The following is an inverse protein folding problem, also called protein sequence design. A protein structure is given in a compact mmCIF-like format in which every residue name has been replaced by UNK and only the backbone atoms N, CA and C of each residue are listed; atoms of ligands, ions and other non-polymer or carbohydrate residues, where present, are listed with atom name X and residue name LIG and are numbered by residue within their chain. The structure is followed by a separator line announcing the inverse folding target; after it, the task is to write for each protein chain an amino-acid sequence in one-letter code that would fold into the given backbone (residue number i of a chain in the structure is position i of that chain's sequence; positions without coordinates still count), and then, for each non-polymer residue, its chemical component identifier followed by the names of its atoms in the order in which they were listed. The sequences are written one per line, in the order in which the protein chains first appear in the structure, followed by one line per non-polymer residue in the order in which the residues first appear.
data_IF_805351252624
#
_entry.id   IF_805351252624
#
_cell.length_a   1.000
_cell.length_b   1.000
_cell.length_c   1.000
_cell.angle_alpha   90.00
_cell.angle_beta   90.00
_cell.angle_gamma   90.00
#
_symmetry.space_group_name_H-M   'P 1'
#
loop_
_entity.id
_entity.type
_entity.pdbx_description
1 polymer ?
#
# COMPACT_ATOMS: atom_id res chain seq x y z
N UNK A 1 22.83 -7.22 -4.83
CA UNK A 1 23.07 -5.40 -4.90
C UNK A 1 22.38 -5.68 -3.58
N UNK A 2 23.00 -4.71 -1.67
CA UNK A 2 22.01 -4.58 -0.61
C UNK A 2 21.26 -3.85 -1.20
N UNK A 3 19.60 -4.03 -1.52
CA UNK A 3 18.75 -3.06 -1.29
C UNK A 3 18.04 -2.60 -0.14
N UNK A 4 18.26 -1.36 0.79
CA UNK A 4 17.76 -1.14 1.73
C UNK A 4 16.26 -1.29 1.08
N UNK A 5 15.25 -2.29 1.46
CA UNK A 5 13.73 -1.83 1.50
C UNK A 5 13.09 -1.41 3.11
N UNK A 6 12.31 -0.57 2.74
CA UNK A 6 11.35 -0.21 4.07
C UNK A 6 11.13 -1.48 4.80
N UNK A 7 11.32 -1.76 6.46
CA UNK A 7 11.31 -2.52 7.13
C UNK A 7 9.18 -2.19 7.62
N UNK A 8 9.44 -3.57 8.49
CA UNK A 8 7.73 -3.63 9.18
C UNK A 8 8.22 -2.54 10.31
N UNK A 9 9.06 -1.98 11.27
CA UNK A 9 8.64 -0.74 12.05
C UNK A 9 8.26 0.94 10.99
N UNK A 10 8.82 1.15 9.55
CA UNK A 10 8.66 2.01 8.65
C UNK A 10 6.96 1.74 8.42
N UNK A 11 6.62 0.36 7.90
CA UNK A 11 5.39 0.40 8.12
C UNK A 11 4.56 0.64 8.58
N UNK A 12 4.61 0.31 10.17
CA UNK A 12 3.93 0.39 11.46
C UNK A 12 3.94 2.04 12.25
N UNK A 13 5.04 2.69 11.40
CA UNK A 13 4.48 4.66 11.42
C UNK A 13 4.02 4.53 10.26
N UNK A 14 3.96 4.28 9.23
CA UNK A 14 3.05 4.80 7.97
C UNK A 14 1.68 4.64 8.10
N UNK A 15 1.52 3.63 8.58
CA UNK A 15 0.26 2.67 8.90
C UNK A 15 -0.73 3.28 9.68
N UNK A 16 -0.29 3.60 10.87
CA UNK A 16 -0.30 5.05 11.68
C UNK A 16 -0.70 6.35 11.41
N UNK A 17 -0.09 6.81 10.29
CA UNK A 17 -0.26 7.81 9.36
C UNK A 17 -1.08 8.05 8.27
N UNK A 18 -2.14 6.83 8.54
CA UNK A 18 -2.96 6.89 7.45
C UNK A 18 -4.07 7.18 7.85
N UNK A 19 -4.17 7.22 9.22
CA UNK A 19 -5.57 8.43 9.75
C UNK A 19 -5.05 9.68 9.71
N UNK A 20 -6.19 10.17 9.05
CA UNK A 20 -5.66 12.01 8.68
C UNK A 20 -6.27 12.86 9.95
N UNK A 21 -6.56 12.36 10.92
CA UNK A 21 -6.95 13.21 12.30
C UNK A 21 -6.49 12.47 13.61
N UNK A 22 -5.88 11.23 13.19
CA UNK A 22 -5.02 10.66 14.48
C UNK A 22 -3.36 11.01 14.46
N UNK A 23 -2.48 10.71 15.23
CA UNK A 23 -1.32 10.69 15.75
C UNK A 23 -0.31 9.88 15.90
N UNK A 24 0.86 10.22 15.45
CA UNK A 24 1.60 8.90 15.69
C UNK A 24 2.56 9.72 16.48
N UNK A 25 2.77 8.54 18.11
CA UNK A 25 4.22 9.17 18.61
C UNK A 25 5.27 7.99 18.67
N UNK A 26 6.59 8.58 18.64
CA UNK A 26 7.60 7.74 18.54
C UNK A 26 8.27 7.65 19.86
N UNK A 27 8.31 6.30 20.64
CA UNK A 27 9.29 6.16 21.73
C UNK A 27 10.74 5.85 21.42
N UNK A 28 11.46 6.63 21.12
CA UNK A 28 12.71 6.60 20.90
C UNK A 28 12.91 7.70 20.12
N UNK A 29 14.58 7.40 19.60
CA UNK A 29 15.65 8.17 19.26
C UNK A 29 15.13 9.28 18.14
N UNK A 30 15.32 10.56 17.92
CA UNK A 30 14.29 11.69 16.79
C UNK A 30 14.80 11.12 15.30
N UNK A 31 15.99 10.72 15.41
CA UNK A 31 16.39 10.39 13.83
C UNK A 31 15.46 9.28 13.36
N UNK A 32 14.94 7.84 14.10
CA UNK A 32 14.51 6.94 13.69
C UNK A 32 13.05 7.20 12.95
N UNK A 33 12.87 8.61 13.32
CA UNK A 33 11.28 9.00 12.63
C UNK A 33 11.07 9.85 11.03
N UNK A 34 12.74 9.89 10.84
CA UNK A 34 12.99 10.65 9.72
C UNK A 34 12.85 10.60 8.10
N UNK A 35 13.01 9.52 8.24
CA UNK A 35 12.08 8.57 6.88
C UNK A 35 10.89 8.72 6.66
N UNK A 36 9.96 8.14 7.82
CA UNK A 36 8.70 8.05 7.88
C UNK A 36 8.23 9.52 7.71
N UNK A 37 8.24 10.68 8.37
CA UNK A 37 8.13 12.01 8.61
C UNK A 37 8.28 12.83 7.11
N UNK A 38 9.14 12.46 7.02
CA UNK A 38 9.96 12.82 5.41
C UNK A 38 8.45 12.09 4.64
N UNK A 39 8.11 11.02 4.37
CA UNK A 39 7.37 10.45 3.43
C UNK A 39 5.74 10.96 3.65
N UNK A 40 5.33 11.02 4.92
CA UNK A 40 4.62 11.54 5.72
C UNK A 40 3.67 13.04 5.06
N UNK A 41 5.31 13.97 4.85
CA UNK A 41 4.86 15.20 4.75
C UNK A 41 5.00 15.13 2.82
N UNK A 42 5.46 14.37 2.32
CA UNK A 42 4.96 14.05 0.96
C UNK A 42 3.69 13.59 0.02
N UNK A 43 3.14 12.42 0.96
CA UNK A 43 2.26 12.05 0.32
C UNK A 43 1.16 12.02 1.53
N UNK A 44 0.78 13.84 1.89
CA UNK A 44 -0.14 14.18 2.90
C UNK A 44 -1.55 13.34 2.57
N UNK A 45 -2.13 12.37 3.32
CA UNK A 45 -3.28 12.31 3.32
C UNK A 45 -3.86 12.83 4.31
N UNK A 46 -3.71 14.03 5.11
CA UNK A 46 -3.79 15.01 6.08
C UNK A 46 -4.12 16.47 5.16
N UNK A 47 -5.02 17.62 5.86
CA UNK A 47 -4.92 19.06 5.04
C UNK A 47 -3.84 19.88 5.61
N UNK A 48 -3.51 20.60 3.99
CA UNK A 48 -2.33 21.15 4.01
C UNK A 48 -1.76 21.98 4.95
N UNK A 49 -2.81 22.23 6.24
CA UNK A 49 -2.34 23.17 6.83
C UNK A 49 -1.72 22.76 8.32
N UNK A 50 -1.98 21.39 7.84
CA UNK A 50 -1.14 20.41 9.27
C UNK A 50 0.59 20.51 8.57
N UNK A 51 1.01 20.75 7.93
CA UNK A 51 2.04 20.77 7.47
C UNK A 51 2.97 22.34 7.12
N UNK A 52 2.45 23.19 6.81
CA UNK A 52 3.17 24.27 7.30
C UNK A 52 3.33 25.11 8.54
N UNK A 53 4.51 25.08 7.98
CA UNK A 53 5.37 25.22 9.55
C UNK A 53 6.59 24.47 10.32
N UNK A 54 5.82 22.95 10.18
CA UNK A 54 6.45 21.64 11.48
C UNK A 54 8.08 21.44 11.42
N UNK A 55 8.94 22.17 10.48
CA UNK A 55 10.30 21.71 10.77
C UNK A 55 11.03 22.52 11.26
N UNK A 56 10.92 23.70 11.59
CA UNK A 56 11.91 24.42 12.54
C UNK A 56 11.27 24.94 13.79
N UNK A 57 10.27 25.44 13.91
CA UNK A 57 9.22 26.10 15.07
C UNK A 57 7.92 25.57 15.34
N UNK A 58 7.50 24.43 15.03
CA UNK A 58 6.45 23.84 15.31
C UNK A 58 6.45 22.50 15.27
N UNK A 59 5.34 22.13 16.27
CA UNK A 59 5.20 20.70 16.19
C UNK A 59 5.74 19.66 14.98
N UNK A 60 6.79 18.67 15.83
CA UNK A 60 6.65 17.61 14.39
C UNK A 60 5.18 16.88 14.31
N UNK A 61 5.17 16.11 12.73
CA UNK A 61 3.94 15.41 12.59
C UNK A 61 4.27 14.21 13.58
N UNK A 62 5.57 13.71 13.53
CA UNK A 62 5.54 12.53 14.62
C UNK A 62 6.34 13.00 15.80
N UNK A 63 5.13 13.35 17.36
CA UNK A 63 6.14 13.47 18.05
C UNK A 63 7.23 12.24 18.47
N UNK A 64 8.16 12.51 19.59
CA UNK A 64 8.72 11.78 19.84
C UNK A 64 9.47 11.83 21.25
N UNK A 65 9.92 10.68 22.10
CA UNK A 65 10.34 11.09 23.49
C UNK A 65 11.90 11.19 23.14
N UNK A 66 12.81 11.28 21.95
CA UNK A 66 14.01 12.04 22.13
C UNK A 66 14.66 11.00 23.26
N UNK A 67 14.37 9.99 23.38
CA UNK A 67 15.36 8.89 24.20
C UNK A 67 16.65 9.20 24.05
N UNK A 68 17.55 9.37 25.00
CA UNK A 68 19.02 9.54 25.36
C UNK A 68 19.41 8.43 25.82
N UNK A 69 21.46 8.64 26.16
CA UNK A 69 21.85 7.96 26.86
C UNK A 69 21.25 7.58 28.29
N UNK A 70 21.08 8.44 29.15
CA UNK A 70 20.73 8.27 30.64
C UNK A 70 18.97 7.49 30.51
N UNK A 71 17.73 7.77 29.34
CA UNK A 71 16.76 7.21 29.24
C UNK A 71 17.04 5.48 29.18
N UNK A 72 18.10 5.06 28.58
CA UNK A 72 18.40 3.90 28.35
C UNK A 72 18.83 3.00 29.80
N UNK A 73 19.12 3.63 30.63
CA UNK A 73 19.90 3.39 32.41
C UNK A 73 18.70 3.35 32.80
N UNK A 74 17.17 4.81 32.63
CA UNK A 74 16.35 4.49 33.84
C UNK A 74 14.95 4.39 33.40
N UNK A 75 14.50 4.73 32.51
CA UNK A 75 13.67 4.76 31.29
C UNK A 75 13.39 6.19 31.09
N UNK A 76 12.40 5.79 30.25
CA UNK A 76 11.75 7.19 29.38
C UNK A 76 10.38 7.28 29.32
N UNK A 77 9.46 6.27 30.42
CA UNK A 77 8.06 6.00 29.85
C UNK A 77 7.43 7.34 30.53
N UNK A 78 8.07 8.35 31.00
CA UNK A 78 7.23 9.29 31.45
C UNK A 78 7.39 10.74 30.49
N UNK A 79 8.17 10.60 29.89
CA UNK A 79 8.35 10.96 28.74
C UNK A 79 7.31 11.09 27.47
N UNK A 80 6.64 9.99 27.38
CA UNK A 80 5.30 9.67 26.91
C UNK A 80 4.33 10.12 27.56
N UNK A 81 4.22 10.07 28.64
CA UNK A 81 2.82 10.95 29.32
C UNK A 81 2.89 12.27 29.38
N UNK A 82 4.09 13.23 28.99
CA UNK A 82 4.06 13.91 28.87
C UNK A 82 3.66 14.70 27.60
N UNK A 83 3.76 13.61 26.56
CA UNK A 83 3.28 13.94 24.87
C UNK A 83 2.06 13.58 24.93
N UNK A 84 1.72 12.65 25.91
CA UNK A 84 0.16 12.56 26.08
C UNK A 84 -0.39 13.24 26.61
N UNK A 85 -0.31 13.83 27.74
CA UNK A 85 -1.11 15.39 28.20
C UNK A 85 -1.00 16.07 27.30
N UNK A 86 -0.31 16.70 26.42
CA UNK A 86 -0.36 17.93 25.33
C UNK A 86 -1.49 17.25 24.31
N UNK A 87 -1.15 16.19 23.99
CA UNK A 87 -2.30 15.59 22.58
C UNK A 87 -3.31 15.30 23.14
N UNK A 88 -4.06 15.72 24.87
CA UNK A 88 -5.24 15.37 25.40
C UNK A 88 -5.62 17.24 25.39
N UNK A 89 -4.78 17.62 25.88
CA UNK A 89 -5.08 19.35 25.65
C UNK A 89 -5.51 19.68 24.41
N UNK A 90 -4.73 18.94 23.38
CA UNK A 90 -5.44 19.73 21.99
C UNK A 90 -6.95 18.52 21.52
N UNK A 91 -7.01 18.33 22.44
CA UNK A 91 -8.35 17.31 21.74
C UNK A 91 -7.89 15.88 20.60
N UNK A 92 -6.57 15.51 20.67
CA UNK A 92 -6.69 14.81 19.79
C UNK A 92 -7.66 13.55 19.72
N UNK A 93 -8.11 12.68 18.63
CA UNK A 93 -9.00 11.65 18.56
C UNK A 93 -8.56 10.62 18.91
N UNK A 94 -7.25 10.38 18.16
CA UNK A 94 -6.40 8.97 18.72
C UNK A 94 -4.89 8.96 18.39
N UNK A 95 -4.20 8.38 19.28
CA UNK A 95 -3.08 8.28 19.24
C UNK A 95 -2.65 6.81 19.06
N UNK A 96 -1.29 6.63 18.37
CA UNK A 96 -0.48 5.24 18.14
C UNK A 96 0.74 5.59 18.80
N UNK A 97 1.13 4.63 19.98
CA UNK A 97 2.77 4.70 20.16
C UNK A 97 3.71 3.46 19.34
N UNK A 98 4.22 3.70 19.31
CA UNK A 98 5.18 2.84 18.31
C UNK A 98 6.35 3.24 19.28
N UNK A 99 7.51 2.16 19.43
CA UNK A 99 8.72 2.06 20.07
C UNK A 99 9.73 1.79 18.99
N UNK A 100 10.64 2.54 18.86
CA UNK A 100 12.14 2.20 17.70
C UNK A 100 12.60 0.87 18.36
N UNK A 101 13.32 0.54 17.90
CA UNK A 101 14.10 -1.07 17.43
C UNK A 101 15.17 -1.18 19.27
N UNK A 102 15.66 0.26 19.68
CA UNK A 102 16.48 0.38 20.60
C UNK A 102 15.60 0.20 22.02
N UNK A 103 14.75 1.65 21.93
CA UNK A 103 13.83 1.58 22.94
C UNK A 103 12.84 0.32 23.24
N UNK A 104 12.58 -0.14 22.58
CA UNK A 104 11.93 -1.56 22.82
C UNK A 104 12.96 -2.52 23.78
N UNK A 105 14.13 -2.08 23.80
CA UNK A 105 15.12 -2.81 25.07
C UNK A 105 15.04 -2.48 26.37
N UNK A 106 14.43 -1.12 26.43
CA UNK A 106 14.48 -0.46 27.58
C UNK A 106 13.37 -1.22 28.56
N UNK A 107 12.28 -1.98 28.17
CA UNK A 107 11.05 -2.57 29.12
C UNK A 107 10.68 -1.24 29.60
N UNK A 108 9.75 -0.05 28.92
CA UNK A 108 9.47 1.06 29.51
C UNK A 108 7.74 0.33 29.84
N UNK A 109 7.08 0.69 30.84
CA UNK A 109 5.87 0.26 31.01
C UNK A 109 4.75 1.29 30.36
N UNK A 110 4.56 1.15 29.03
CA UNK A 110 4.20 2.30 28.40
C UNK A 110 2.28 2.28 28.15
N UNK A 111 2.18 0.99 28.84
CA UNK A 111 0.74 0.74 28.78
C UNK A 111 -0.14 1.88 30.64
N UNK A 112 1.43 1.68 31.78
CA UNK A 112 0.80 2.25 32.90
C UNK A 112 0.70 3.61 32.53
N UNK A 113 1.56 4.34 31.66
CA UNK A 113 1.55 5.69 31.42
C UNK A 113 0.30 5.74 30.51
N UNK A 114 0.24 5.11 29.60
CA UNK A 114 -1.57 5.40 28.96
C UNK A 114 -2.90 5.62 29.98
N UNK A 115 -2.70 4.66 30.78
CA UNK A 115 -3.46 4.61 31.69
C UNK A 115 -3.56 5.88 32.54
N UNK A 116 -2.63 6.14 33.29
CA UNK A 116 -2.29 7.36 34.09
C UNK A 116 -2.60 8.77 33.73
N UNK A 117 -2.29 9.03 32.40
CA UNK A 117 -3.25 10.39 31.47
C UNK A 117 -4.59 10.19 30.89
N UNK A 118 -5.13 8.58 31.07
CA UNK A 118 -6.46 9.23 30.76
C UNK A 118 -6.82 9.05 29.53
N UNK A 119 -5.70 8.45 28.81
CA UNK A 119 -6.06 8.44 27.43
C UNK A 119 -6.53 7.39 26.64
N UNK A 120 -6.39 6.21 27.64
CA UNK A 120 -6.44 5.15 27.10
C UNK A 120 -7.66 4.63 26.19
N UNK A 121 -8.58 4.97 26.13
CA UNK A 121 -9.46 5.02 24.80
C UNK A 121 -9.22 5.78 23.87
N UNK A 122 -8.56 6.23 23.47
CA UNK A 122 -8.04 7.28 22.47
C UNK A 122 -6.47 6.73 21.68
N UNK A 123 -6.00 5.78 22.91
CA UNK A 123 -4.54 5.19 22.76
C UNK A 123 -4.44 3.71 22.21
N UNK A 124 -3.76 3.93 21.05
CA UNK A 124 -3.10 2.05 20.83
C UNK A 124 -1.41 2.29 21.14
N UNK A 125 -1.19 1.12 21.65
CA UNK A 125 0.44 1.33 21.47
C UNK A 125 0.86 -0.55 21.15
N UNK A 126 1.56 -0.22 19.89
CA UNK A 126 1.97 -1.31 19.19
C UNK A 126 3.61 -2.10 20.01
N UNK A 127 3.07 -3.11 21.39
CA UNK A 127 4.03 -3.40 22.23
C UNK A 127 5.36 -4.18 21.72
N UNK A 128 4.80 -4.44 20.33
CA UNK A 128 7.00 -4.55 19.95
C UNK A 128 7.19 -4.17 18.56
N UNK A 129 8.31 -3.98 18.66
CA UNK A 129 8.67 -3.46 17.15
C UNK A 129 9.41 -4.59 16.38
N UNK A 130 8.88 -3.69 15.10
CA UNK A 130 8.47 -4.74 13.98
C UNK A 130 9.88 -4.74 12.68
N UNK A 131 11.17 -4.18 13.35
CA UNK A 131 11.85 -4.01 12.52
C UNK A 131 12.67 -5.28 11.65
N UNK A 132 12.29 -6.33 12.51
CA UNK A 132 12.58 -8.12 11.48
C UNK A 132 11.31 -8.26 10.12
N UNK A 133 10.70 -7.53 10.74
CA UNK A 133 9.66 -7.99 10.01
C UNK A 133 9.20 -7.04 8.48
N UNK A 134 8.81 -7.64 7.41
CA UNK A 134 8.67 -6.98 6.16
C UNK A 134 7.46 -5.71 6.50
N UNK A 135 7.63 -4.94 5.37
CA UNK A 135 7.20 -3.52 5.77
C UNK A 135 5.67 -4.02 5.69
N UNK A 136 4.92 -4.88 4.52
CA UNK A 136 3.79 -5.35 4.60
C UNK A 136 3.15 -5.50 5.91
N UNK A 137 3.79 -6.49 6.88
CA UNK A 137 3.74 -6.88 8.13
C UNK A 137 3.16 -6.35 8.91
N UNK A 138 4.27 -4.59 8.78
CA UNK A 138 4.16 -3.70 10.10
C UNK A 138 2.89 -3.23 9.73
N UNK A 139 3.15 -3.00 8.49
CA UNK A 139 1.65 -2.18 8.12
C UNK A 139 0.16 -2.39 8.42
N UNK A 140 -0.03 -4.08 8.01
CA UNK A 140 -0.75 -4.67 8.45
C UNK A 140 -1.57 -4.40 9.67
N UNK A 141 -0.02 -5.32 10.66
CA UNK A 141 -0.15 -5.52 12.03
C UNK A 141 -0.73 -4.15 13.11
N UNK A 142 0.04 -2.62 12.42
CA UNK A 142 -0.69 -1.40 12.79
C UNK A 142 -1.59 -1.04 12.55
N UNK A 143 -2.77 -1.34 11.34
CA UNK A 143 -4.11 -1.30 11.00
C UNK A 143 -5.41 -2.18 11.33
N UNK A 144 -4.62 -3.38 11.76
CA UNK A 144 -5.25 -4.44 13.12
C UNK A 144 -5.21 -3.69 14.29
N UNK A 145 -4.15 -3.42 14.70
CA UNK A 145 -4.24 -2.63 16.05
C UNK A 145 -5.58 -1.51 16.51
N UNK A 146 -5.13 -0.44 15.39
CA UNK A 146 -6.15 0.60 15.69
C UNK A 146 -7.66 0.00 14.99
N UNK A 147 -7.79 -0.78 14.42
CA UNK A 147 -9.34 -1.58 13.95
C UNK A 147 -10.14 -2.14 15.32
N UNK A 148 -8.74 -2.82 15.73
CA UNK A 148 -9.41 -3.59 17.21
C UNK A 148 -9.95 -2.63 18.40
N UNK A 149 -8.75 -1.58 17.71
CA UNK A 149 -9.36 -0.13 19.42
C UNK A 149 -10.64 0.51 18.40
N UNK A 150 -10.34 1.05 17.34
CA UNK A 150 -11.72 1.90 17.00
C UNK A 150 -13.02 1.07 16.19
N UNK A 151 -12.77 -0.09 15.38
CA UNK A 151 -13.72 -0.70 14.74
C UNK A 151 -15.09 -1.34 16.14
N UNK A 152 -16.15 -1.53 16.07
CA UNK A 152 -16.74 -2.11 17.30
C UNK A 152 -17.53 -2.79 16.41
N UNK A 153 -17.99 -4.14 16.76
CA UNK A 153 -19.01 -4.76 16.04
C UNK A 153 -20.63 -3.70 16.04
N UNK A 154 -21.19 -3.78 14.67
CA UNK A 154 -22.22 -2.45 14.30
C UNK A 154 -22.95 -3.37 13.60
N UNK A 155 -24.55 -3.14 13.15
CA UNK A 155 -25.60 -3.34 12.38
C UNK A 155 -24.44 -3.02 10.57
N UNK A 156 -24.83 -3.87 9.70
CA UNK A 156 -24.39 -3.92 8.57
C UNK A 156 -24.99 -2.45 7.44
N UNK A 157 -24.47 -2.50 6.58
CA UNK A 157 -24.99 -0.74 5.80
C UNK A 157 -25.11 -2.20 4.42
N UNK A 158 -26.11 -2.14 3.57
CA UNK A 158 -26.16 -2.73 2.16
C UNK A 158 -25.40 -1.94 1.13
N UNK A 159 -24.68 -2.36 0.15
CA UNK A 159 -24.02 -1.72 -0.62
C UNK A 159 -22.95 -1.02 0.01
N UNK A 160 -22.72 -1.07 0.89
CA UNK A 160 -20.58 -0.40 1.38
C UNK A 160 -20.14 -1.43 1.56
N UNK A 161 -19.24 -0.57 1.17
CA UNK A 161 -17.67 -1.52 1.67
C UNK A 161 -16.59 -0.57 1.88
N UNK A 162 -15.57 -1.26 2.64
CA UNK A 162 -14.09 -0.20 2.62
C UNK A 162 -13.10 -0.90 1.23
N UNK A 163 -12.66 0.13 1.15
CA UNK A 163 -11.43 0.06 0.54
C UNK A 163 -10.05 -0.08 1.34
N UNK A 164 -9.15 -1.15 1.12
CA UNK A 164 -8.15 -1.75 1.75
C UNK A 164 -6.81 -2.14 1.18
N UNK A 165 -5.70 -2.51 1.78
CA UNK A 165 -4.65 -3.16 1.01
C UNK A 165 -4.02 -2.44 0.14
N UNK A 166 -4.10 -0.97 -0.03
CA UNK A 166 -2.99 0.35 -0.57
C UNK A 166 -2.38 0.75 0.38
N UNK A 167 -1.24 0.87 0.90
CA UNK A 167 -0.71 2.32 1.75
C UNK A 167 -0.94 3.66 0.64
N UNK A 168 -0.77 4.23 1.47
CA UNK A 168 -1.13 6.22 0.84
C UNK A 168 -0.10 6.27 0.26
N UNK A 169 1.47 5.82 0.84
CA UNK A 169 2.81 6.17 -0.11
C UNK A 169 2.43 5.14 -1.55
N UNK A 170 1.79 4.48 -2.18
CA UNK A 170 1.48 3.99 -2.93
C UNK A 170 1.63 4.67 -4.87
N UNK A 171 2.32 4.14 -5.45
CA UNK A 171 2.54 5.12 -6.56
C UNK A 171 0.75 5.67 -6.67
N UNK A 172 1.06 7.59 -7.48
CA UNK A 172 -0.43 7.86 -7.82
C UNK A 172 -1.47 7.40 -6.54
N UNK A 173 -1.58 7.00 -5.60
CA UNK A 173 -2.73 6.34 -4.47
C UNK A 173 -3.76 6.95 -4.73
N UNK A 174 -3.99 8.31 -4.38
CA UNK A 174 -4.75 9.30 -4.39
C UNK A 174 -5.46 9.31 -5.80
N UNK A 175 -5.50 9.41 -6.75
CA UNK A 175 -5.86 9.60 -8.42
C UNK A 175 -6.30 7.76 -8.23
N UNK A 176 -5.48 6.53 -7.97
CA UNK A 176 -5.96 5.55 -8.06
C UNK A 176 -7.53 5.02 -7.52
N UNK A 177 -7.25 5.38 -6.43
CA UNK A 177 -8.91 5.47 -4.81
C UNK A 177 -9.98 6.15 -5.28
N UNK A 178 -9.50 7.68 -6.34
CA UNK A 178 -11.02 8.15 -6.95
C UNK A 178 -11.42 7.58 -8.01
N UNK A 179 -10.28 6.79 -9.13
CA UNK A 179 -10.87 5.72 -9.95
C UNK A 179 -11.48 4.52 -9.24
N UNK A 180 -11.17 4.01 -8.46
CA UNK A 180 -11.90 2.52 -8.15
C UNK A 180 -13.39 3.21 -7.15
N UNK A 181 -13.15 4.00 -6.46
CA UNK A 181 -14.37 4.91 -5.94
C UNK A 181 -15.50 5.00 -7.11
N UNK A 182 -15.13 5.15 -8.15
CA UNK A 182 -15.82 5.80 -9.59
C UNK A 182 -16.43 3.93 -10.03
N UNK A 183 -15.31 3.82 -10.27
CA UNK A 183 -15.94 2.13 -10.89
C UNK A 183 -16.79 1.38 -9.67
N UNK A 184 -16.80 1.54 -8.52
CA UNK A 184 -17.68 1.17 -7.66
C UNK A 184 -18.89 1.68 -7.44
N UNK A 185 -19.11 3.14 -7.65
CA UNK A 185 -20.36 3.98 -7.35
C UNK A 185 -20.94 3.67 -9.17
N UNK A 186 -20.05 2.98 -10.23
CA UNK A 186 -20.97 2.44 -11.45
C UNK A 186 -22.05 1.60 -10.87
N UNK A 187 -21.66 0.20 -10.09
CA UNK A 187 -22.09 -0.58 -9.57
C UNK A 187 -23.37 -0.04 -8.20
N UNK A 188 -23.38 0.66 -7.91
CA UNK A 188 -24.37 1.64 -6.61
C UNK A 188 -23.83 1.27 -5.42
N UNK A 189 -22.47 0.92 -5.62
CA UNK A 189 -21.54 0.55 -3.91
C UNK A 189 -21.22 2.12 -3.38
N UNK A 190 -21.14 2.06 -1.89
CA UNK A 190 -20.58 2.95 -1.64
C UNK A 190 -20.01 2.76 -0.72
N UNK A 191 -18.09 3.38 -0.90
CA UNK A 191 -16.40 3.54 0.07
C UNK A 191 -17.17 3.92 1.73
N UNK A 192 -16.91 4.17 2.63
CA UNK A 192 -17.37 3.98 3.95
C UNK A 192 -15.97 4.73 4.77
N UNK A 193 -14.98 3.63 4.25
CA UNK A 193 -13.91 4.20 4.60
C UNK A 193 -12.15 3.37 3.86
N UNK A 194 -11.75 4.33 3.59
CA UNK A 194 -9.89 4.02 3.04
C UNK A 194 -9.05 3.55 3.92
N UNK A 195 -9.10 2.54 4.48
CA UNK A 195 -8.31 2.17 5.74
C UNK A 195 -6.59 1.82 5.00
N UNK A 196 -5.84 2.13 6.01
CA UNK A 196 -4.84 2.41 5.34
C UNK A 196 -4.02 3.47 4.51
N UNK A 197 -5.03 4.00 3.53
CA UNK A 197 -5.06 5.20 2.44
C UNK A 197 -5.55 6.27 3.51
N UNK A 198 -6.20 6.74 3.83
CA UNK A 198 -6.34 8.05 3.95
C UNK A 198 -8.89 7.91 4.71
N UNK A 199 -7.84 7.59 6.04
CA UNK A 199 -9.46 7.57 6.82
C UNK A 199 -9.07 8.93 8.25
N UNK A 200 -10.72 8.79 8.52
CA UNK A 200 -11.03 9.66 9.81
C UNK A 200 -10.81 8.51 11.06
N UNK A 201 -10.39 8.83 12.09
CA UNK A 201 -10.78 8.06 13.02
C UNK A 201 -12.62 7.61 13.21
N UNK A 202 -13.02 8.58 13.01
CA UNK A 202 -14.67 8.55 12.32
C UNK A 202 -14.88 7.42 11.54
N UNK A 203 -14.59 7.88 10.24
CA UNK A 203 -14.54 7.03 9.54
C UNK A 203 -13.80 5.23 9.65
N UNK A 204 -13.04 5.17 10.31
CA UNK A 204 -12.66 3.52 10.74
C UNK A 204 -13.10 3.18 12.25
N UNK A 205 -14.24 3.98 12.95
CA UNK A 205 -15.08 3.47 13.32
C UNK A 205 -16.36 2.85 13.00
N UNK A 206 -16.78 4.00 11.96
CA UNK A 206 -17.91 3.46 11.08
C UNK A 206 -17.55 2.48 10.22
N UNK A 207 -16.36 2.03 9.70
CA UNK A 207 -15.75 1.03 8.42
C UNK A 207 -16.06 -0.37 9.09
N UNK A 208 -16.99 -0.50 10.67
CA UNK A 208 -17.64 -1.94 10.96
C UNK A 208 -18.81 -2.06 10.12
N UNK A 209 -19.86 -1.17 10.07
CA UNK A 209 -20.66 -1.25 9.12
C UNK A 209 -20.63 -1.77 7.70
N UNK A 210 -19.38 -1.67 7.06
CA UNK A 210 -19.49 -1.70 5.91
C UNK A 210 -20.10 -3.50 5.37
N UNK A 211 -20.86 -3.57 4.26
CA UNK A 211 -21.17 -5.21 4.04
C UNK A 211 -19.85 -6.11 3.68
N UNK A 212 -18.62 -5.01 2.60
CA UNK A 212 -16.94 -6.17 2.82
C UNK A 212 -16.21 -5.48 2.73
N UNK A 213 -15.05 -5.78 3.06
CA UNK A 213 -13.93 -5.04 2.84
C UNK A 213 -13.32 -5.43 1.05
N UNK A 214 -13.31 -4.63 0.48
CA UNK A 214 -12.66 -4.83 -1.09
C UNK A 214 -10.78 -4.53 -0.87
N UNK A 215 -10.04 -5.43 -1.07
CA UNK A 215 -8.77 -5.33 -0.40
C UNK A 215 -7.65 -5.72 -2.05
N UNK A 216 -7.04 -4.97 -2.50
CA UNK A 216 -5.97 -4.40 -3.76
C UNK A 216 -5.27 -5.15 -3.20
N UNK A 217 -4.32 -5.23 -2.74
CA UNK A 217 -2.88 -5.96 -2.65
C UNK A 217 -3.10 -6.63 -0.44
N UNK A 218 -3.45 -7.94 -0.72
CA UNK A 218 -3.58 -8.58 0.81
C UNK A 218 -2.21 -8.43 1.55
N UNK A 219 -1.35 -8.41 0.98
CA UNK A 219 -0.06 -8.39 1.58
C UNK A 219 0.08 -7.03 2.23
N UNK A 220 -0.88 -6.10 2.74
CA UNK A 220 -0.90 -4.45 3.41
C UNK A 220 -2.16 -5.12 4.39
N UNK A 221 -2.94 -6.11 3.92
CA UNK A 221 -4.17 -6.20 5.04
C UNK A 221 -4.65 -7.86 5.31
N UNK A 222 -3.86 -8.35 5.74
CA UNK A 222 -4.10 -9.54 5.62
C UNK A 222 -4.93 -9.56 7.21
N UNK A 223 -3.79 -9.45 8.44
CA UNK A 223 -4.12 -10.12 9.91
C UNK A 223 -5.38 -9.41 10.00
N UNK A 224 -5.53 -7.70 9.53
CA UNK A 224 -6.31 -6.96 9.59
C UNK A 224 -7.95 -7.38 8.70
N UNK A 225 -7.97 -8.04 7.87
CA UNK A 225 -8.83 -9.23 6.96
C UNK A 225 -9.34 -10.00 8.11
N UNK A 226 -8.61 -10.61 8.70
CA UNK A 226 -8.79 -11.95 9.81
C UNK A 226 -9.96 -11.29 10.82
N UNK A 227 -9.43 -10.12 11.45
CA UNK A 227 -10.23 -9.19 12.28
C UNK A 227 -11.35 -9.31 11.94
N UNK A 228 -11.34 -8.49 10.83
CA UNK A 228 -12.68 -7.53 10.28
C UNK A 228 -13.92 -9.05 10.01
N UNK A 229 -13.61 -10.08 9.25
CA UNK A 229 -14.05 -10.97 9.27
C UNK A 229 -14.38 -12.01 10.48
N UNK A 230 -13.65 -12.72 11.43
CA UNK A 230 -14.01 -13.63 12.34
C UNK A 230 -14.67 -12.49 13.33
N UNK A 231 -14.53 -11.16 14.02
CA UNK A 231 -14.69 -10.35 15.16
C UNK A 231 -16.28 -9.24 14.59
N UNK A 232 -15.69 -8.89 13.50
CA UNK A 232 -16.87 -7.93 12.79
C UNK A 232 -17.53 -8.97 11.87
N UNK A 233 -17.57 -9.67 11.22
CA UNK A 233 -18.22 -10.44 10.08
C UNK A 233 -18.38 -9.80 9.16
N UNK A 234 -17.70 -9.24 8.39
CA UNK A 234 -16.85 -8.50 7.48
C UNK A 234 -15.99 -9.20 6.19
N UNK A 235 -16.97 -9.93 5.62
CA UNK A 235 -15.83 -11.00 4.45
C UNK A 235 -14.86 -9.37 3.48
N UNK A 236 -13.73 -9.78 3.21
CA UNK A 236 -12.81 -9.76 2.43
C UNK A 236 -12.48 -10.15 1.16
N UNK A 237 -13.03 -8.93 0.16
CA UNK A 237 -12.95 -9.53 -1.20
C UNK A 237 -11.30 -9.43 -1.90
N UNK A 238 -10.74 -10.59 -2.16
CA UNK A 238 -9.24 -9.83 -3.05
C UNK A 238 -10.12 -10.22 -4.53
N UNK A 239 -8.82 -9.89 -5.36
CA UNK A 239 -9.29 -9.94 -7.29
C UNK A 239 -8.25 -11.52 -7.31
N UNK A 240 -9.70 -12.19 -8.27
CA UNK A 240 -9.14 -13.49 -8.14
C UNK A 240 -7.47 -13.60 -8.92
N UNK A 241 -7.33 -12.84 -10.02
CA UNK A 241 -6.12 -12.75 -10.29
C UNK A 241 -4.89 -11.97 -9.69
N UNK A 242 -5.31 -11.13 -8.38
CA UNK A 242 -4.25 -10.18 -7.61
C UNK A 242 -4.93 -8.32 -7.95
N UNK A 243 -4.48 -7.68 -7.36
CA UNK A 243 -4.82 -6.08 -8.18
C UNK A 243 -5.45 -6.25 -9.22
N UNK A 244 -6.16 -5.13 -9.20
CA UNK A 244 -6.60 -4.84 -11.01
C UNK A 244 -5.78 -4.57 -11.85
N UNK A 245 -4.65 -5.02 -12.43
CA UNK A 245 -3.63 -4.67 -13.61
C UNK A 245 -4.25 -5.12 -14.36
N UNK A 246 -4.19 -4.71 -15.74
CA UNK A 246 -4.77 -5.27 -16.99
C UNK A 246 -6.24 -5.36 -16.83
N UNK A 247 -6.88 -5.20 -18.07
CA UNK A 247 -8.27 -5.54 -18.32
C UNK A 247 -8.95 -6.41 -17.95
N UNK A 248 -8.38 -7.62 -17.94
CA UNK A 248 -8.27 -9.08 -17.78
C UNK A 248 -8.85 -9.75 -16.04
N UNK A 249 -8.13 -8.93 -14.94
CA UNK A 249 -7.94 -8.50 -13.90
C UNK A 249 -8.53 -7.81 -13.27
N UNK A 250 -8.83 -6.65 -13.89
CA UNK A 250 -9.52 -5.48 -13.55
C UNK A 250 -10.92 -6.44 -13.88
N UNK A 251 -11.76 -6.97 -15.24
CA UNK A 251 -13.10 -7.46 -14.61
C UNK A 251 -12.66 -8.81 -13.85
N UNK A 252 -12.55 -9.31 -13.48
CA UNK A 252 -12.21 -10.31 -12.18
C UNK A 252 -12.82 -9.88 -10.60
N UNK A 253 -11.96 -8.35 -10.48
CA UNK A 253 -11.99 -7.83 -9.45
C UNK A 253 -13.31 -7.44 -9.33
N UNK A 254 -13.92 -6.51 -10.01
CA UNK A 254 -15.46 -6.25 -10.83
C UNK A 254 -16.46 -7.43 -9.96
N UNK A 255 -16.29 -8.43 -10.58
CA UNK A 255 -17.00 -9.48 -10.21
C UNK A 255 -17.25 -9.89 -9.07
N UNK A 256 -15.91 -10.17 -8.71
CA UNK A 256 -16.02 -10.47 -7.48
C UNK A 256 -16.12 -9.66 -6.07
N UNK A 257 -16.08 -8.56 -6.35
CA UNK A 257 -16.98 -7.28 -5.75
C UNK A 257 -18.28 -7.33 -5.60
N UNK A 258 -19.02 -7.81 -7.05
CA UNK A 258 -20.19 -7.31 -7.41
C UNK A 258 -20.98 -8.97 -6.82
N UNK A 259 -20.28 -10.25 -6.96
CA UNK A 259 -20.80 -11.10 -6.32
C UNK A 259 -20.80 -11.09 -4.68
N UNK A 260 -19.81 -10.58 -4.14
CA UNK A 260 -19.96 -10.67 -2.64
C UNK A 260 -20.86 -9.53 -2.11
N UNK A 261 -21.21 -8.35 -2.70
CA UNK A 261 -22.20 -7.62 -2.11
C UNK A 261 -23.33 -7.36 -2.68
N UNK A 262 -24.05 -8.63 -3.89
CA UNK A 262 -24.61 -8.99 -4.77
C UNK A 262 -25.80 -7.77 -5.22
N UNK A 263 -24.61 -7.13 -6.46
CA UNK A 263 -24.92 -6.29 -7.15
C UNK A 263 -24.66 -6.03 -8.55
N UNK A 264 -24.61 -5.56 -9.39
CA UNK A 264 -25.05 -5.61 -10.96
C UNK A 264 -23.75 -4.93 -11.23
N UNK A 265 -22.59 -6.10 -11.92
CA UNK A 265 -21.32 -5.54 -12.87
C UNK A 265 -21.27 -5.25 -13.61
N UNK A 266 -22.30 -4.78 -14.52
CA UNK A 266 -22.50 -4.57 -16.12
C UNK A 266 -22.07 -2.80 -16.33
N UNK A 267 -22.67 -2.04 -15.42
CA UNK A 267 -21.86 -0.86 -16.05
C UNK A 267 -20.79 -0.71 -15.93
N UNK A 268 -19.96 -1.16 -14.58
CA UNK A 268 -18.81 -1.56 -14.50
C UNK A 268 -17.66 -2.04 -15.90
N UNK A 269 -18.67 -3.56 -16.30
CA UNK A 269 -17.62 -4.31 -17.31
C UNK A 269 -17.81 -3.07 -18.14
N UNK A 270 -19.26 -2.91 -19.24
CA UNK A 270 -19.24 -1.79 -20.19
C UNK A 270 -18.04 -0.90 -20.39
N UNK A 271 -17.61 -0.49 -19.32
CA UNK A 271 -17.07 0.99 -19.32
C UNK A 271 -15.45 0.16 -19.60
N UNK A 272 -15.11 -1.09 -18.95
CA UNK A 272 -13.85 -1.93 -19.17
C UNK A 272 -13.49 -2.08 -20.39
N UNK A 273 -15.09 -2.22 -20.85
CA UNK A 273 -14.82 -3.06 -22.07
C UNK A 273 -14.52 -1.79 -23.67
N UNK A 274 -15.20 -0.86 -23.59
CA UNK A 274 -14.93 0.51 -23.95
C UNK A 274 -13.60 1.32 -24.07
N UNK A 275 -13.06 1.33 -22.80
CA UNK A 275 -11.92 1.52 -22.79
C UNK A 275 -10.94 0.55 -23.00
N UNK A 276 -10.85 -0.71 -23.49
CA UNK A 276 -10.13 -1.46 -23.84
C UNK A 276 -10.38 -1.81 -25.57
N UNK A 277 -11.45 -1.66 -25.83
CA UNK A 277 -11.25 -1.45 -27.42
C UNK A 277 -10.70 -0.23 -27.59
N UNK A 278 -11.14 0.54 -26.88
CA UNK A 278 -10.50 2.35 -27.52
C UNK A 278 -8.69 1.88 -27.59
N UNK A 279 -8.30 1.80 -26.29
CA UNK A 279 -6.76 1.73 -26.55
C UNK A 279 -6.09 0.42 -27.17
N UNK A 280 -6.36 -0.77 -27.52
CA UNK A 280 -6.10 -1.54 -28.35
C UNK A 280 -6.46 -0.84 -30.25
N UNK A 281 -7.06 -0.12 -30.42
CA UNK A 281 -7.28 0.04 -31.33
C UNK A 281 -6.10 0.92 -31.95
N UNK A 282 -5.70 1.59 -31.27
CA UNK A 282 -4.41 2.40 -31.81
C UNK A 282 -3.01 1.50 -31.58
N UNK A 283 -3.12 0.17 -30.60
CA UNK A 283 -1.96 -0.48 -30.52
C UNK A 283 -2.51 -1.55 -31.50
N UNK A 284 -3.07 -1.96 -31.99
CA UNK A 284 -3.43 -2.64 -33.45
C UNK A 284 -2.86 -2.53 -34.42
N UNK A 285 -3.07 -0.78 -34.69
CA UNK A 285 -2.22 -0.20 -35.87
C UNK A 285 -0.56 -0.59 -36.13
N UNK A 286 -0.04 -0.72 -34.43
CA UNK A 286 1.26 -0.18 -34.46
C UNK A 286 1.86 -1.97 -34.65
N UNK A 287 0.88 -3.02 -33.70
CA UNK A 287 1.42 -4.20 -33.82
C UNK A 287 1.51 -4.89 -35.24
N UNK A 288 0.54 -4.32 -36.32
CA UNK A 288 0.45 -5.34 -37.55
C UNK A 288 1.78 -4.45 -38.67
N UNK A 289 2.24 -2.88 -38.22
CA UNK A 289 3.35 -2.90 -38.65
C UNK A 289 4.77 -3.54 -38.59
N UNK A 290 4.60 -4.58 -37.88
CA UNK A 290 5.77 -5.23 -37.51
C UNK A 290 6.95 -4.51 -36.59
N UNK A 291 6.91 -3.41 -35.71
CA UNK A 291 7.56 -2.41 -35.34
C UNK A 291 7.81 -2.97 -34.12
N UNK A 292 7.46 -4.17 -33.61
CA UNK A 292 7.26 -5.15 -32.36
C UNK A 292 8.50 -6.37 -32.80
N UNK A 293 8.97 -6.82 -33.77
CA UNK A 293 9.47 -8.04 -34.53
C UNK A 293 10.33 -8.28 -33.27
N UNK A 294 11.01 -7.23 -32.45
CA UNK A 294 12.17 -8.41 -31.74
C UNK A 294 11.41 -8.74 -30.17
N UNK A 295 12.02 -10.08 -30.49
CA UNK A 295 11.72 -10.05 -28.81
C UNK A 295 13.12 -9.85 -27.77
N UNK A 296 11.78 -8.64 -27.11
CA UNK A 296 11.47 -7.99 -26.22
C UNK A 296 11.49 -8.64 -24.73
N UNK A 297 12.05 -8.10 -23.38
CA UNK A 297 11.69 -8.69 -21.94
C UNK A 297 11.68 -7.39 -21.20
N UNK A 298 11.20 -8.12 -19.85
CA UNK A 298 10.47 -7.45 -19.05
C UNK A 298 10.76 -8.67 -17.90
N UNK A 299 11.36 -7.21 -16.81
CA UNK A 299 11.80 -8.10 -15.28
C UNK A 299 10.68 -7.15 -14.43
N UNK A 300 10.65 -8.02 -13.54
CA UNK A 300 9.53 -7.28 -12.32
C UNK A 300 10.07 -7.44 -10.92
N UNK A 301 9.70 -6.96 -10.17
CA UNK A 301 10.35 -6.85 -8.75
C UNK A 301 9.28 -6.11 -8.09
N UNK A 302 8.11 -6.89 -7.48
CA UNK A 302 6.93 -6.54 -6.97
C UNK A 302 5.98 -7.00 -5.76
N UNK A 303 5.34 -6.93 -5.46
CA UNK A 303 4.44 -7.64 -4.65
C UNK A 303 3.93 -8.60 -5.41
N UNK A 304 3.79 -9.84 -4.88
CA UNK A 304 2.84 -11.25 -5.64
C UNK A 304 1.28 -10.73 -6.45
N UNK A 305 0.90 -10.16 -5.53
CA UNK A 305 -0.59 -9.41 -6.29
C UNK A 305 -0.32 -8.38 -6.60
N UNK A 306 0.58 -7.81 -7.65
CA UNK A 306 0.79 -7.28 -8.54
C UNK A 306 1.50 -7.50 -10.12
N UNK A 307 2.51 -8.19 -9.41
CA UNK A 307 3.20 -9.47 -10.08
C UNK A 307 2.65 -10.17 -11.14
N UNK A 308 1.61 -10.96 -10.60
CA UNK A 308 0.83 -11.85 -11.33
C UNK A 308 0.14 -11.34 -12.58
N UNK A 309 -0.96 -10.15 -11.87
CA UNK A 309 -1.55 -9.60 -12.81
C UNK A 309 -0.63 -8.68 -13.91
N UNK A 310 0.55 -7.94 -13.18
CA UNK A 310 1.08 -7.21 -14.70
C UNK A 310 1.85 -8.31 -15.66
N UNK A 311 2.45 -9.31 -15.15
CA UNK A 311 3.04 -10.49 -15.58
C UNK A 311 2.11 -11.02 -17.18
N UNK A 312 0.86 -11.43 -16.41
CA UNK A 312 -0.44 -11.63 -17.36
C UNK A 312 -0.64 -10.93 -18.65
N UNK A 313 -0.66 -9.93 -18.25
CA UNK A 313 -1.26 -8.26 -18.78
C UNK A 313 -0.32 -8.52 -19.91
N UNK A 314 0.90 -8.27 -19.68
CA UNK A 314 2.06 -7.80 -20.71
C UNK A 314 2.32 -9.09 -21.05
N UNK A 315 2.10 -10.24 -20.87
CA UNK A 315 2.58 -11.55 -22.01
C UNK A 315 2.07 -11.53 -22.70
N UNK A 316 0.70 -11.47 -22.62
CA UNK A 316 -1.16 -11.68 -23.46
C UNK A 316 -1.26 -10.64 -24.65
N UNK A 317 -1.00 -9.31 -23.85
CA UNK A 317 -1.52 -8.15 -24.48
C UNK A 317 -0.21 -7.49 -25.27
N UNK A 318 0.78 -7.84 -24.73
CA UNK A 318 2.25 -6.71 -25.79
C UNK A 318 2.82 -7.64 -26.23
N UNK A 319 2.91 -9.06 -25.42
CA UNK A 319 3.91 -10.20 -26.08
C UNK A 319 5.63 -9.72 -25.81
N UNK A 320 5.47 -9.46 -24.44
CA UNK A 320 6.99 -9.31 -24.12
C UNK A 320 7.12 -10.71 -23.17
N UNK A 321 8.58 -11.30 -23.43
CA UNK A 321 9.06 -11.93 -22.11
C UNK A 321 9.29 -11.61 -20.90
N UNK A 322 9.06 -12.78 -19.83
CA UNK A 322 9.65 -11.91 -18.88
C UNK A 322 11.10 -12.63 -18.57
N UNK A 323 12.04 -11.43 -18.26
CA UNK A 323 13.33 -12.26 -18.35
C UNK A 323 13.59 -12.52 -16.12
N UNK A 324 13.30 -11.59 -15.11
CA UNK A 324 13.06 -12.03 -13.98
C UNK A 324 12.14 -11.67 -13.99
N UNK A 325 11.54 -12.04 -12.60
CA UNK A 325 10.56 -11.62 -11.67
C UNK A 325 11.30 -12.17 -9.74
N UNK A 326 11.10 -11.12 -9.46
CA UNK A 326 11.55 -10.84 -7.77
C UNK A 326 10.64 -10.41 -6.67
N UNK A 327 9.75 -11.07 -6.15
CA UNK A 327 8.81 -10.59 -4.87
C UNK A 327 9.55 -10.43 -4.08
N UNK A 328 8.79 -9.24 -3.32
CA UNK A 328 9.33 -8.06 -2.24
C UNK A 328 8.39 -8.46 -0.79
N UNK A 329 7.07 -9.03 -0.85
CA UNK A 329 6.24 -9.64 0.04
C UNK A 329 5.69 -10.95 0.20
N UNK A 330 4.73 -11.08 0.98
CA UNK A 330 4.74 -12.52 0.72
C UNK A 330 3.04 -12.63 0.58
N UNK A 331 2.20 -13.79 -0.27
CA UNK A 331 1.34 -13.99 -0.46
C UNK A 331 1.47 -15.50 -0.52
N UNK A 332 1.08 -16.59 -0.38
CA UNK A 332 1.08 -17.81 -0.60
C UNK A 332 0.12 -18.23 -2.21
N UNK A 333 -1.19 -17.51 -1.97
CA UNK A 333 -2.42 -17.86 -3.14
C UNK A 333 -1.71 -17.34 -4.40
N UNK A 334 -1.27 -16.48 -4.46
CA UNK A 334 -0.71 -15.64 -5.78
C UNK A 334 0.50 -16.02 -5.88
N UNK A 335 1.18 -16.04 -5.28
CA UNK A 335 2.87 -17.17 -5.42
C UNK A 335 2.90 -18.39 -6.28
N UNK A 336 2.00 -19.37 -5.65
CA UNK A 336 1.21 -20.29 -6.37
C UNK A 336 0.30 -20.33 -7.60
N UNK A 337 -0.46 -19.42 -8.06
CA UNK A 337 -0.76 -18.95 -9.02
C UNK A 337 0.08 -18.45 -10.24
N UNK A 338 1.29 -17.78 -9.90
CA UNK A 338 2.38 -17.07 -10.50
C UNK A 338 3.14 -18.54 -10.75
N UNK A 339 3.84 -19.34 -10.14
CA UNK A 339 4.59 -20.49 -10.21
C UNK A 339 3.76 -21.29 -11.23
N UNK A 340 2.44 -21.83 -11.06
CA UNK A 340 1.77 -22.77 -12.16
C UNK A 340 1.62 -22.06 -13.11
N UNK A 341 1.54 -20.78 -13.45
CA UNK A 341 1.65 -19.94 -15.00
C UNK A 341 3.21 -20.10 -15.31
N UNK A 342 3.94 -19.81 -14.69
CA UNK A 342 5.13 -19.63 -15.42
C UNK A 342 5.77 -21.47 -15.87
N UNK A 343 5.28 -22.15 -15.06
CA UNK A 343 5.56 -23.13 -15.11
C UNK A 343 5.00 -24.08 -16.84
N UNK A 344 3.42 -23.50 -16.56
CA UNK A 344 2.74 -23.68 -18.36
C UNK A 344 3.67 -23.45 -19.45
N UNK A 345 4.33 -22.07 -18.90
CA UNK A 345 4.86 -21.18 -20.05
C UNK A 345 6.18 -21.52 -20.28
N UNK A 346 7.17 -22.79 -19.30
CA UNK A 346 8.16 -23.20 -19.56
C UNK A 346 9.26 -22.24 -18.78
N UNK A 347 8.76 -20.71 -17.76
CA UNK A 347 9.56 -19.94 -17.75
C UNK A 347 9.76 -19.89 -15.99
N UNK A 348 10.08 -21.28 -15.89
CA UNK A 348 10.27 -20.94 -14.30
C UNK A 348 11.28 -20.67 -13.56
N UNK A 349 12.46 -20.48 -14.29
CA UNK A 349 13.78 -19.89 -14.07
C UNK A 349 13.60 -18.21 -13.75
N UNK A 350 12.71 -17.91 -14.38
CA UNK A 350 12.69 -16.53 -14.19
C UNK A 350 12.27 -15.97 -12.60
N UNK A 351 12.05 -17.04 -11.76
CA UNK A 351 11.77 -16.32 -10.51
C UNK A 351 12.91 -16.41 -9.36
N UNK A 352 14.11 -17.54 -10.21
CA UNK A 352 15.46 -17.35 -9.39
C UNK A 352 16.33 -16.51 -10.18
N UNK A 353 15.85 -15.58 -11.10
CA UNK A 353 17.01 -14.95 -11.14
C UNK A 353 16.77 -12.89 -10.24
N UNK A 354 17.44 -12.63 -10.41
CA UNK A 354 17.49 -11.29 -9.10
C UNK A 354 17.01 -9.92 -10.55
N UNK A 355 16.18 -9.47 -9.82
CA UNK A 355 16.01 -8.12 -10.79
C UNK A 355 17.07 -7.04 -11.36
N UNK A 356 17.61 -7.27 -12.74
CA UNK A 356 18.08 -6.04 -13.20
C UNK A 356 19.77 -6.75 -13.58
N UNK A 357 19.68 -8.15 -13.06
CA UNK A 357 20.73 -8.93 -12.87
C UNK A 357 21.02 -8.77 -14.57
N UNK A 358 20.37 -9.33 -15.30
CA UNK A 358 20.23 -9.59 -17.00
C UNK A 358 19.47 -8.20 -17.66
N UNK A 359 20.02 -7.73 -18.75
CA UNK A 359 19.28 -6.90 -19.77
C UNK A 359 17.64 -7.32 -19.56
N UNK A 360 16.98 -6.06 -19.64
CA UNK A 360 15.45 -6.12 -19.70
C UNK A 360 15.30 -5.25 -20.61
N UNK A 361 14.45 -4.68 -21.81
CA UNK A 361 13.76 -3.74 -22.45
C UNK A 361 13.16 -2.96 -21.44
N UNK A 362 12.62 -3.31 -20.26
CA UNK A 362 11.30 -2.63 -19.41
C UNK A 362 11.73 -3.16 -18.27
N UNK A 363 11.77 -2.18 -16.94
CA UNK A 363 11.52 -2.57 -15.56
C UNK A 363 10.37 -2.12 -15.37
N UNK A 364 9.67 -2.89 -14.36
CA UNK A 364 9.34 -2.55 -13.26
C UNK A 364 9.36 -2.64 -11.77
N UNK A 365 9.32 -1.74 -11.12
CA UNK A 365 9.73 -2.07 -9.89
C UNK A 365 10.18 -0.84 -9.07
N UNK A 366 10.88 -0.57 -7.91
CA UNK A 366 11.30 0.50 -7.59
C UNK A 366 12.51 1.34 -7.98
N UNK A 367 11.58 2.61 -8.16
CA UNK A 367 12.21 3.85 -8.90
C UNK A 367 13.60 4.18 -8.71
N UNK A 368 14.29 3.96 -7.24
CA UNK A 368 15.52 4.17 -7.10
C UNK A 368 16.43 2.87 -7.73
N UNK A 369 16.27 1.95 -7.70
CA UNK A 369 16.61 0.84 -8.34
C UNK A 369 16.30 0.88 -10.42
N UNK A 370 15.61 1.57 -10.47
CA UNK A 370 15.17 1.52 -11.92
C UNK A 370 15.87 2.68 -12.46
N UNK A 371 16.05 3.86 -11.72
CA UNK A 371 17.04 4.98 -12.35
C UNK A 371 18.50 4.36 -12.37
N UNK A 372 19.18 3.41 -11.45
CA UNK A 372 20.17 3.50 -11.05
C UNK A 372 20.44 2.10 -12.46
N UNK A 373 19.64 1.12 -12.62
CA UNK A 373 19.94 0.23 -13.54
C UNK A 373 19.70 0.89 -14.94
N UNK A 374 19.03 2.01 -15.06
CA UNK A 374 18.77 2.65 -16.65
C UNK A 374 19.66 3.39 -16.92
N UNK A 375 21.15 4.38 -15.95
CA UNK A 375 21.76 4.77 -15.47
C UNK A 375 23.05 3.97 -15.98
N UNK A 376 23.11 2.83 -16.04
CA UNK A 376 24.27 1.46 -16.01
C UNK A 376 23.54 0.71 -17.60
N UNK A 377 22.52 1.57 -18.34
CA UNK A 377 22.13 0.64 -19.95
C UNK A 377 21.61 -1.08 -19.34
N UNK A 378 20.87 -1.30 -18.36
CA UNK A 378 20.09 -2.65 -17.64
C UNK A 378 19.04 -2.51 -18.41
N UNK A 379 18.75 -1.84 -18.98
CA UNK A 379 17.24 -1.71 -19.24
C UNK A 379 17.02 -0.04 -20.48
N UNK A 380 16.04 -0.22 -21.68
CA UNK A 380 16.23 0.78 -22.23
C UNK A 380 14.66 1.88 -21.70
N UNK A 381 13.85 1.15 -21.37
CA UNK A 381 12.84 2.00 -19.95
C UNK A 381 12.80 1.59 -18.85
N UNK A 382 11.81 2.09 -17.81
CA UNK A 382 11.61 1.81 -16.53
C UNK A 382 10.53 2.07 -15.96
N UNK A 383 9.64 1.63 -15.21
CA UNK A 383 8.25 1.81 -14.69
C UNK A 383 8.57 1.76 -13.09
N UNK A 384 8.64 2.72 -12.68
CA UNK A 384 8.15 2.90 -10.91
C UNK A 384 6.65 2.40 -10.79
N UNK A 385 7.28 1.43 -9.76
CA UNK A 385 5.69 0.71 -9.47
C UNK A 385 5.17 0.15 -7.89
N UNK A 386 6.77 0.33 -6.96
CA UNK A 386 6.60 -0.06 -5.38
C UNK A 386 6.16 1.26 -4.77
N UNK A 387 6.69 1.06 -3.69
CA UNK A 387 6.24 2.14 -2.70
C UNK A 387 7.61 3.17 -2.64
N UNK A 388 7.46 4.46 -2.59
CA UNK A 388 8.12 5.68 -3.45
C UNK A 388 9.45 5.68 -2.63
N UNK A 389 10.40 6.31 -3.28
CA UNK A 389 11.53 6.62 -2.40
C UNK A 389 11.15 7.88 -2.29
N UNK A 390 11.90 8.62 -1.11
CA UNK A 390 11.86 9.82 -0.15
C UNK A 390 11.95 10.97 -1.43
N UNK A 391 12.56 10.62 -2.52
CA UNK A 391 13.31 11.22 -3.33
C UNK A 391 12.69 11.69 -4.37
N UNK A 392 11.49 10.84 -4.34
CA UNK A 392 10.12 11.44 -5.59
C UNK A 392 9.39 11.65 -5.06
N UNK A 393 8.87 12.40 -6.00
CA UNK A 393 7.60 13.50 -5.49
C UNK A 393 6.59 13.14 -6.72
N UNK A 394 5.45 12.55 -6.06
CA UNK A 394 4.05 12.05 -7.20
C UNK A 394 3.18 13.19 -7.59
N UNK A 395 3.14 14.03 -8.32
CA UNK A 395 1.93 15.31 -8.73
C UNK A 395 1.11 14.45 -9.71
N UNK A 396 1.63 14.13 -10.54
CA UNK A 396 0.30 13.40 -12.00
C UNK A 396 0.22 11.83 -11.31
N UNK A 397 -0.87 11.49 -11.98
CA UNK A 397 -1.60 9.85 -11.96
C UNK A 397 -0.49 9.23 -12.08
N UNK A 398 0.00 8.35 -11.75
CA UNK A 398 1.23 7.34 -11.61
C UNK A 398 0.80 5.46 -11.03
N UNK A 399 -0.38 5.46 -10.95
CA UNK A 399 -0.64 4.07 -10.68
C UNK A 399 -0.50 2.84 -11.67
N UNK A 400 0.07 1.93 -11.50
CA UNK A 400 -0.32 1.12 -12.70
C UNK A 400 -1.66 -0.05 -12.72
N UNK A 401 -2.14 0.23 -11.30
CA UNK A 401 -3.53 -0.58 -10.68
C UNK A 401 -4.44 0.40 -11.28
N UNK A 402 -5.44 -0.09 -11.82
CA UNK A 402 -6.66 0.51 -13.03
C UNK A 402 -6.47 0.54 -14.24
N UNK A 403 -7.53 1.47 -14.75
CA UNK A 403 -7.82 1.55 -16.19
C UNK A 403 -6.49 2.48 -16.84
N UNK A 404 -6.92 3.64 -16.14
CA UNK A 404 -5.57 4.75 -16.19
C UNK A 404 -4.14 3.76 -16.27
N UNK A 405 -3.76 3.01 -15.02
CA UNK A 405 -2.46 2.14 -15.33
C UNK A 405 -2.61 1.27 -16.25
N UNK A 406 -3.79 0.43 -17.12
CA UNK A 406 -3.24 -0.09 -18.33
C UNK A 406 -2.61 0.78 -18.90
N UNK A 407 -3.50 1.88 -19.70
CA UNK A 407 -2.68 3.33 -20.48
C UNK A 407 -1.56 3.21 -20.22
N UNK A 408 -1.39 3.84 -19.37
CA UNK A 408 0.31 3.93 -18.77
C UNK A 408 1.08 2.59 -18.85
N UNK A 409 0.66 1.31 -18.79
CA UNK A 409 1.38 0.32 -19.06
C UNK A 409 1.81 -0.55 -20.61
N UNK A 410 0.89 0.43 -21.16
CA UNK A 410 0.85 0.07 -22.71
C UNK A 410 1.83 1.33 -23.19
N UNK A 411 1.13 2.42 -22.51
CA UNK A 411 2.21 3.90 -23.73
C UNK A 411 3.86 3.47 -23.26
N UNK A 412 4.16 3.11 -21.64
CA UNK A 412 5.60 2.90 -21.55
C UNK A 412 6.51 1.98 -22.46
N UNK A 413 5.41 1.11 -22.49
CA UNK A 413 5.85 -0.70 -23.53
C UNK A 413 5.82 -0.32 -24.77
N UNK A 414 5.14 0.11 -25.38
CA UNK A 414 4.93 0.91 -26.97
C UNK A 414 6.03 2.18 -27.47
N UNK A 415 6.47 2.89 -26.33
CA UNK A 415 7.49 4.03 -26.51
C UNK A 415 8.78 3.91 -26.26
N UNK A 416 9.22 2.13 -25.98
CA UNK A 416 10.58 1.81 -25.13
C UNK A 416 11.04 1.66 -26.76
N UNK A 417 12.39 2.38 -26.84
CA UNK A 417 13.09 2.73 -28.11
C UNK A 417 14.50 1.86 -27.79
#
# INVERSE_FOLDING_TARGET
MNRPRPDGFYGSMLASESLTDGMTILHGPGGCRGYAASLSSRYVPREFRTVEGDFFFHRSRIPCTFVDRDDYIYGASKKVSMILDILKSEETKFAVVLESPGASLIGDKLQDEVLSSGMSDKTAILGKCLMSESFGKGYDSTLCLMAKKLAKRSEKRPMTVNLTGLPYISKGCFSLVKELHSLLALMGITVIADIGIACTVEQMRQSSQASANVCICPEFFSECAEYYNEELGIPTVRGPMGAPIGYDAIRAWVKAVAETVSCDPTPALELIDDEEKEVFRHVSASLSIGEFASLRTFSILAEPSVALPLMTFIVKRLRLAPESIELCEHDDHYEEQLSSLLKKMGEENVLKKEFGAEFSEVLFGPGAICDYLLQKDMCSTAVDITIPSKDYMDIAPKSIIGLDGCRRIVEKVLNTR
#
